data_IF_929682507459
#
_entry.id   IF_929682507459
#
_cell.length_a   1.000
_cell.length_b   1.000
_cell.length_c   1.000
_cell.angle_alpha   90.00
_cell.angle_beta   90.00
_cell.angle_gamma   90.00
#
_symmetry.space_group_name_H-M   'P 1'
#
loop_
_entity.id
_entity.type
_entity.pdbx_description
1 polymer ?
#
# COMPACT_ATOMS: atom_id res chain seq x y z
N UNK A 1 30.98 36.38 -32.71
CA UNK A 1 29.86 34.66 -33.25
C UNK A 1 30.52 33.89 -31.99
N UNK A 2 29.65 33.59 -31.51
CA UNK A 2 29.14 32.76 -30.13
C UNK A 2 28.26 31.81 -30.68
N UNK A 3 29.00 30.81 -30.34
CA UNK A 3 28.24 29.48 -30.41
C UNK A 3 27.33 29.06 -29.27
N UNK A 4 25.97 28.86 -30.10
CA UNK A 4 25.02 28.12 -29.04
C UNK A 4 25.38 26.66 -28.58
N UNK A 5 25.77 26.56 -26.95
CA UNK A 5 25.82 25.27 -26.98
C UNK A 5 24.11 24.36 -27.32
N UNK A 6 24.77 22.90 -27.67
CA UNK A 6 23.22 22.33 -27.59
C UNK A 6 22.52 21.94 -26.26
N UNK A 7 21.36 22.07 -26.48
CA UNK A 7 20.88 21.79 -25.53
C UNK A 7 20.93 20.01 -25.38
N UNK A 8 21.22 19.29 -24.98
CA UNK A 8 21.00 17.40 -24.67
C UNK A 8 19.67 17.63 -24.34
N UNK A 9 18.88 17.24 -25.61
CA UNK A 9 17.72 15.77 -25.29
C UNK A 9 17.42 15.06 -24.41
N UNK A 10 16.87 15.55 -23.55
CA UNK A 10 16.20 14.73 -22.26
C UNK A 10 15.56 13.59 -23.04
N UNK A 11 15.68 12.10 -23.44
CA UNK A 11 15.50 11.51 -24.49
C UNK A 11 13.63 11.25 -23.30
N UNK A 12 12.85 11.34 -24.72
CA UNK A 12 11.29 11.83 -24.63
C UNK A 12 10.69 10.58 -24.23
N UNK A 13 10.87 9.47 -22.51
CA UNK A 13 9.92 8.99 -22.10
C UNK A 13 8.39 8.56 -22.15
N UNK A 14 7.83 7.58 -22.88
CA UNK A 14 6.61 7.67 -23.05
C UNK A 14 5.70 7.91 -22.19
N UNK A 15 4.62 8.83 -21.44
CA UNK A 15 4.39 8.92 -20.27
C UNK A 15 2.88 7.98 -20.16
N UNK A 16 2.47 7.23 -19.76
CA UNK A 16 1.12 6.72 -19.27
C UNK A 16 0.32 7.59 -17.84
N UNK A 17 -0.79 6.95 -18.17
CA UNK A 17 -1.89 7.44 -16.84
C UNK A 17 -2.68 6.71 -17.38
N UNK A 18 -3.44 5.94 -16.16
CA UNK A 18 -4.34 4.81 -16.33
C UNK A 18 -5.43 4.81 -15.14
N UNK A 19 -6.70 4.77 -15.19
CA UNK A 19 -7.61 4.89 -14.38
C UNK A 19 -7.98 3.32 -13.77
N UNK A 20 -7.46 2.87 -12.14
CA UNK A 20 -8.06 1.69 -11.89
C UNK A 20 -9.22 2.02 -10.68
N UNK A 21 -9.40 0.55 -10.97
CA UNK A 21 -11.05 0.75 -10.07
C UNK A 21 -11.89 2.06 -9.77
N UNK A 22 -11.82 2.62 -10.66
CA UNK A 22 -12.68 3.86 -10.15
C UNK A 22 -12.17 5.10 -9.49
N UNK A 23 -10.86 5.15 -8.55
CA UNK A 23 -10.60 5.93 -7.70
C UNK A 23 -8.89 5.96 -7.65
N UNK A 24 -8.33 5.17 -7.88
CA UNK A 24 -6.98 4.77 -8.14
C UNK A 24 -6.25 5.33 -9.58
N UNK A 25 -5.86 6.54 -9.69
CA UNK A 25 -4.54 6.73 -10.70
C UNK A 25 -3.49 6.39 -10.74
N UNK A 26 -2.78 6.18 -11.82
CA UNK A 26 -1.54 5.60 -11.90
C UNK A 26 -0.79 6.08 -12.83
N UNK A 27 0.21 7.21 -12.84
CA UNK A 27 0.75 7.74 -13.70
C UNK A 27 2.24 7.38 -13.47
N UNK A 28 3.08 7.22 -14.96
CA UNK A 28 4.29 6.71 -14.78
C UNK A 28 5.05 6.68 -16.75
N UNK A 29 6.16 6.17 -16.77
CA UNK A 29 7.01 6.54 -18.16
C UNK A 29 7.36 5.09 -18.01
N UNK A 30 7.48 4.73 -19.45
CA UNK A 30 7.87 3.14 -19.31
C UNK A 30 9.05 3.16 -20.54
N UNK A 31 9.64 2.18 -21.22
CA UNK A 31 10.58 2.01 -21.72
C UNK A 31 10.70 2.19 -23.19
N UNK A 32 11.43 2.33 -23.86
CA UNK A 32 11.69 2.44 -24.94
C UNK A 32 11.54 1.84 -25.97
N UNK A 33 12.45 0.67 -25.69
CA UNK A 33 12.75 -0.98 -26.04
C UNK A 33 11.11 -1.74 -25.70
N UNK A 34 11.05 -1.56 -24.18
CA UNK A 34 9.66 -2.32 -24.19
C UNK A 34 8.66 -1.63 -23.37
N UNK A 35 7.18 -0.80 -24.16
CA UNK A 35 6.68 -0.18 -23.61
C UNK A 35 5.71 -1.09 -22.98
N UNK A 36 5.91 -2.33 -22.44
CA UNK A 36 5.49 -3.08 -21.16
C UNK A 36 5.95 -2.90 -20.11
N UNK A 37 6.96 -2.42 -19.95
CA UNK A 37 8.11 -2.13 -18.75
C UNK A 37 7.89 -1.29 -17.98
N UNK A 38 7.57 -0.65 -17.31
CA UNK A 38 7.66 0.86 -16.39
C UNK A 38 9.06 0.83 -16.13
N UNK A 39 9.33 1.80 -16.44
CA UNK A 39 10.96 2.59 -16.67
C UNK A 39 10.77 4.16 -16.17
N UNK A 40 11.21 5.01 -15.11
CA UNK A 40 11.57 5.84 -14.73
C UNK A 40 10.68 6.37 -13.56
N UNK A 41 10.41 7.63 -13.53
CA UNK A 41 9.30 7.98 -12.54
C UNK A 41 7.76 7.66 -12.07
N UNK A 42 7.52 7.32 -10.88
CA UNK A 42 6.12 6.61 -10.85
C UNK A 42 5.56 7.54 -9.60
N UNK A 43 4.30 7.65 -9.89
CA UNK A 43 3.44 8.25 -8.69
C UNK A 43 1.54 7.72 -8.73
N UNK A 44 1.16 7.14 -7.79
CA UNK A 44 -0.60 6.50 -7.78
C UNK A 44 -0.51 7.67 -6.89
N UNK A 45 -1.90 8.02 -7.37
CA UNK A 45 -2.98 8.99 -6.65
C UNK A 45 -4.53 8.14 -6.69
N UNK A 46 -4.89 8.42 -5.08
CA UNK A 46 -5.90 7.94 -4.76
C UNK A 46 -6.50 8.91 -5.10
N UNK A 47 -7.68 9.58 -5.87
CA UNK A 47 -8.42 10.52 -6.04
C UNK A 47 -7.48 11.48 -6.76
N UNK A 48 -7.04 12.70 -5.91
CA UNK A 48 -6.64 13.52 -6.28
C UNK A 48 -5.07 13.55 -5.09
N UNK A 49 -5.05 12.55 -4.47
CA UNK A 49 -4.25 12.90 -3.16
C UNK A 49 -2.84 11.62 -3.41
N UNK A 50 -1.43 12.17 -3.77
CA UNK A 50 -0.41 11.49 -4.19
C UNK A 50 -0.20 10.51 -2.79
N UNK A 51 -0.14 8.88 -3.41
CA UNK A 51 -0.55 7.97 -1.56
C UNK A 51 0.87 6.57 -2.05
N UNK A 52 1.37 7.09 -3.21
CA UNK A 52 3.14 6.39 -3.67
C UNK A 52 3.80 7.40 -4.99
N UNK A 53 5.20 7.38 -4.66
CA UNK A 53 6.06 7.82 -5.10
C UNK A 53 6.99 7.46 -5.47
N UNK A 54 8.01 6.81 -6.94
CA UNK A 54 9.21 6.44 -6.88
C UNK A 54 9.69 6.21 -8.04
N UNK A 55 10.53 5.36 -8.53
CA UNK A 55 11.35 4.76 -9.62
C UNK A 55 11.36 3.98 -9.89
N UNK A 56 10.89 3.18 -11.14
CA UNK A 56 11.37 2.00 -11.75
C UNK A 56 12.28 1.43 -12.67
N UNK A 57 12.91 1.01 -13.12
CA UNK A 57 13.95 0.44 -13.74
C UNK A 57 13.61 -0.91 -14.42
N UNK A 58 13.46 -1.38 -15.37
CA UNK A 58 12.85 -1.93 -16.06
C UNK A 58 11.89 -2.84 -15.23
N UNK A 59 11.07 -2.67 -15.15
CA UNK A 59 9.91 -2.82 -14.50
C UNK A 59 9.64 -3.20 -12.84
N UNK A 60 10.54 -2.85 -12.62
CA UNK A 60 11.14 -3.16 -10.96
C UNK A 60 11.54 -1.51 -10.38
N UNK A 61 10.89 -1.76 -9.55
CA UNK A 61 10.79 -0.58 -8.03
C UNK A 61 12.50 -0.46 -7.71
N UNK A 62 13.20 0.39 -7.66
CA UNK A 62 14.24 0.91 -7.03
C UNK A 62 14.13 2.08 -6.21
N UNK A 63 15.49 2.05 -5.72
CA UNK A 63 15.59 3.48 -4.54
C UNK A 63 14.73 3.55 -3.83
N UNK A 64 14.37 4.84 -3.34
CA UNK A 64 13.26 5.56 -2.33
C UNK A 64 12.72 5.54 -2.61
N UNK A 65 11.39 4.92 -2.22
CA UNK A 65 10.23 5.31 -2.24
C UNK A 65 9.00 5.74 -1.26
N UNK A 66 8.59 6.60 -1.56
CA UNK A 66 7.70 7.33 -0.69
C UNK A 66 6.13 7.21 -0.46
N UNK A 67 5.47 6.89 0.61
CA UNK A 67 4.23 6.46 0.91
C UNK A 67 3.28 7.28 1.48
N UNK A 68 2.33 7.89 1.13
CA UNK A 68 1.43 9.16 1.94
C UNK A 68 0.12 8.79 2.06
N UNK A 69 -0.58 8.95 3.40
CA UNK A 69 -1.59 9.17 3.82
C UNK A 69 -2.70 9.93 2.76
N UNK A 70 -4.24 9.90 2.92
CA UNK A 70 -4.70 10.34 2.30
C UNK A 70 -4.78 12.01 2.45
N UNK A 71 -4.20 12.82 3.56
CA UNK A 71 -3.89 13.93 4.11
C UNK A 71 -2.17 14.53 3.13
N UNK A 72 -2.02 13.92 1.90
CA UNK A 72 -0.47 13.88 1.38
C UNK A 72 0.19 13.70 2.50
N UNK A 73 0.56 13.29 3.75
CA UNK A 73 1.05 13.55 4.99
C UNK A 73 1.98 12.29 4.40
N UNK A 74 3.07 12.01 4.48
CA UNK A 74 3.96 10.85 5.06
C UNK A 74 3.69 9.74 5.66
N UNK A 75 3.79 8.97 5.27
CA UNK A 75 3.82 7.69 6.36
C UNK A 75 4.56 6.88 6.25
N UNK A 76 5.95 6.80 5.10
CA UNK A 76 6.76 6.29 5.46
C UNK A 76 7.85 6.43 3.87
N UNK A 77 8.61 5.94 4.04
CA UNK A 77 9.73 5.41 3.25
C UNK A 77 10.35 4.32 3.21
N UNK A 78 10.45 3.91 2.05
CA UNK A 78 11.13 2.00 1.56
C UNK A 78 11.99 2.31 0.68
N UNK A 79 13.50 1.40 0.84
CA UNK A 79 14.54 1.63 0.07
C UNK A 79 14.38 0.36 -0.22
N UNK A 80 13.98 0.19 -2.15
CA UNK A 80 13.57 -1.12 -2.42
C UNK A 80 15.23 -1.55 -3.12
N UNK A 81 16.59 -1.03 -2.65
CA UNK A 81 17.66 -1.31 -3.39
C UNK A 81 18.32 -2.05 -2.15
N UNK A 82 17.66 -1.29 -0.50
CA UNK A 82 18.34 -1.87 0.74
C UNK A 82 17.59 -2.92 1.42
N UNK A 83 16.31 -3.00 0.91
CA UNK A 83 14.93 -3.66 1.45
C UNK A 83 14.36 -3.33 2.85
N UNK A 84 14.96 -1.93 2.96
CA UNK A 84 14.44 -1.34 4.60
C UNK A 84 13.82 -0.31 4.39
N UNK A 85 12.87 -0.54 5.93
CA UNK A 85 12.41 0.95 5.94
C UNK A 85 13.43 2.14 6.44
N UNK A 86 13.38 3.19 5.76
CA UNK A 86 14.54 4.43 5.84
C UNK A 86 13.80 5.96 6.94
N UNK A 87 12.40 5.79 7.15
CA UNK A 87 11.75 6.73 8.08
C UNK A 87 10.47 6.20 7.90
N UNK A 88 9.46 6.54 8.64
CA UNK A 88 8.20 5.82 9.37
C UNK A 88 8.08 7.27 10.22
N UNK A 89 6.66 8.06 9.56
CA UNK A 89 6.75 9.47 9.84
C UNK A 89 5.86 8.68 11.33
N UNK A 90 6.63 10.20 12.58
CA UNK A 90 6.31 10.18 13.64
C UNK A 90 6.51 8.52 14.71
N UNK A 91 8.01 8.15 14.07
CA UNK A 91 8.48 7.33 14.63
C UNK A 91 9.88 7.71 15.35
N UNK A 92 9.80 7.33 16.77
CA UNK A 92 11.04 7.60 17.51
C UNK A 92 12.67 6.98 17.08
N UNK A 93 12.27 5.78 16.43
CA UNK A 93 13.91 5.26 16.13
C UNK A 93 14.26 5.40 14.61
N UNK A 94 14.52 5.83 13.82
CA UNK A 94 14.55 5.91 12.70
C UNK A 94 15.76 5.00 12.53
N UNK A 95 16.78 5.89 13.12
CA UNK A 95 18.00 5.24 12.65
C UNK A 95 18.32 3.27 13.02
N UNK A 96 17.74 2.85 13.39
CA UNK A 96 16.95 1.43 13.44
C UNK A 96 16.09 0.77 12.25
N UNK A 97 15.40 1.42 11.88
CA UNK A 97 14.50 0.99 10.89
C UNK A 97 15.28 -0.67 10.05
N UNK A 98 16.37 -0.18 9.94
CA UNK A 98 17.19 -1.46 8.91
C UNK A 98 17.18 -2.61 9.49
N UNK A 99 16.98 -2.77 11.10
CA UNK A 99 17.27 -3.32 12.07
C UNK A 99 15.93 -4.21 13.02
N UNK A 100 15.18 -3.42 12.74
CA UNK A 100 13.93 -2.80 13.90
C UNK A 100 12.71 -2.31 12.99
N UNK A 101 11.86 -2.95 12.57
CA UNK A 101 11.03 -2.23 12.06
C UNK A 101 9.69 -3.09 12.17
N UNK A 102 8.75 -2.53 12.10
CA UNK A 102 6.90 -2.75 12.15
C UNK A 102 6.46 -3.98 10.87
N UNK A 103 5.45 -4.29 11.08
CA UNK A 103 4.86 -5.40 10.21
C UNK A 103 4.18 -3.89 9.05
N UNK A 104 4.16 -3.70 7.99
CA UNK A 104 3.58 -2.66 7.11
C UNK A 104 2.64 -3.17 5.91
N UNK A 105 1.88 -2.38 5.26
CA UNK A 105 1.32 -2.79 3.87
C UNK A 105 2.90 -2.26 3.36
N UNK A 106 3.30 -2.74 1.99
CA UNK A 106 4.35 -2.23 1.03
C UNK A 106 3.40 -1.23 -0.11
N UNK A 107 3.19 -0.25 0.80
CA UNK A 107 1.92 0.69 -0.12
C UNK A 107 1.50 2.02 0.96
N UNK A 108 0.61 2.15 0.59
CA UNK A 108 -0.25 3.35 1.88
C UNK A 108 -1.53 2.23 2.46
N UNK A 109 -1.59 2.34 3.68
CA UNK A 109 -2.55 1.37 4.62
C UNK A 109 -3.55 1.99 3.74
N UNK A 110 -4.01 2.69 2.85
CA UNK A 110 -5.33 3.16 2.72
C UNK A 110 -5.46 1.98 1.56
N UNK A 111 -4.87 1.45 1.11
CA UNK A 111 -5.29 0.76 -0.10
C UNK A 111 -6.07 -0.74 0.08
N UNK A 112 -4.96 -1.47 1.10
CA UNK A 112 -6.32 -2.34 1.34
C UNK A 112 -7.06 -2.20 2.57
N UNK A 113 -7.61 -1.17 2.88
CA UNK A 113 -8.73 -0.99 3.70
C UNK A 113 -9.73 -0.20 3.13
N UNK A 114 -9.16 0.60 2.04
CA UNK A 114 -10.57 0.87 0.91
C UNK A 114 -10.99 -0.34 0.09
N UNK A 115 -9.94 -1.43 -0.40
CA UNK A 115 -10.32 -2.72 -1.16
C UNK A 115 -11.54 -3.66 -0.44
N UNK A 116 -11.32 -3.75 0.93
CA UNK A 116 -11.92 -4.08 1.92
C UNK A 116 -13.15 -3.58 2.03
N UNK A 117 -13.47 -2.34 2.33
CA UNK A 117 -14.21 -1.24 2.64
C UNK A 117 -15.43 -1.67 1.30
N UNK A 118 -15.13 -1.31 0.28
CA UNK A 118 -15.99 -1.12 -0.88
C UNK A 118 -16.62 -2.77 -0.94
N UNK A 119 -16.14 -3.74 -0.56
CA UNK A 119 -16.76 -5.10 -0.86
C UNK A 119 -17.70 -5.72 0.33
N UNK A 120 -17.56 -4.77 1.43
CA UNK A 120 -17.73 -5.22 2.68
C UNK A 120 -19.30 -4.92 2.44
N UNK A 121 -19.98 -3.42 2.49
CA UNK A 121 -20.87 -2.92 2.63
C UNK A 121 -21.39 -3.41 4.11
N UNK A 122 -22.97 -2.46 4.26
CA UNK A 122 -23.29 -3.12 5.65
C UNK A 122 -23.93 -3.89 5.39
N UNK A 123 -24.03 -4.96 6.67
CA UNK A 123 -24.55 -6.50 6.34
C UNK A 123 -26.30 -6.43 6.77
N UNK A 124 -26.91 -6.32 5.98
CA UNK A 124 -28.85 -6.43 5.92
C UNK A 124 -29.67 -6.94 7.33
N UNK A 125 -28.74 -8.31 7.80
CA UNK A 125 -28.84 -9.19 9.50
C UNK A 125 -28.55 -8.11 10.47
N UNK A 126 -27.70 -6.99 10.20
CA UNK A 126 -26.46 -6.81 11.15
C UNK A 126 -27.31 -5.31 11.25
N UNK A 127 -27.75 -4.35 10.62
CA UNK A 127 -28.70 -3.31 9.90
C UNK A 127 -29.69 -3.52 10.37
N UNK A 128 -30.67 -4.62 10.36
CA UNK A 128 -31.75 -5.00 10.75
C UNK A 128 -31.92 -5.37 12.55
N UNK A 129 -30.91 -5.33 13.14
CA UNK A 129 -30.23 -5.53 14.39
C UNK A 129 -29.73 -4.00 15.12
N UNK A 130 -29.78 -3.29 14.39
CA UNK A 130 -28.78 -2.13 15.18
C UNK A 130 -27.70 -2.24 15.27
N UNK A 131 -27.04 -3.54 14.66
CA UNK A 131 -25.47 -3.19 15.27
C UNK A 131 -24.70 -2.45 14.49
N UNK A 132 -23.89 -2.30 15.10
CA UNK A 132 -22.26 -1.29 15.20
C UNK A 132 -21.39 -1.40 15.94
N UNK A 133 -20.08 -1.25 15.44
CA UNK A 133 -18.69 -1.43 15.78
C UNK A 133 -18.13 -1.60 14.95
N UNK A 134 -17.01 -1.57 15.39
CA UNK A 134 -15.81 -2.09 14.51
C UNK A 134 -15.33 -4.28 14.44
N UNK A 135 -14.73 -4.16 13.08
CA UNK A 135 -13.88 -5.52 13.45
C UNK A 135 -12.93 -5.49 13.04
N UNK A 136 -11.73 -6.27 13.48
CA UNK A 136 -10.35 -6.13 13.49
C UNK A 136 -9.85 -7.46 12.68
N UNK A 137 -9.52 -7.06 11.39
CA UNK A 137 -8.85 -8.05 10.33
C UNK A 137 -7.60 -8.29 11.03
N UNK A 138 -7.02 -9.32 11.15
CA UNK A 138 -5.53 -9.79 11.20
C UNK A 138 -5.25 -10.72 10.07
N UNK A 139 -4.43 -10.11 9.25
CA UNK A 139 -2.93 -10.50 8.92
C UNK A 139 -2.10 -11.69 9.12
N UNK A 140 -1.70 -12.90 9.02
CA UNK A 140 -0.51 -13.31 9.58
C UNK A 140 0.30 -13.33 8.23
N UNK A 141 1.86 -12.45 8.28
CA UNK A 141 2.56 -12.18 6.64
C UNK A 141 3.76 -13.00 7.64
N UNK A 142 4.08 -13.97 6.58
CA UNK A 142 5.13 -14.30 5.98
C UNK A 142 6.53 -13.26 5.90
N UNK A 143 8.02 -13.94 6.36
CA UNK A 143 8.78 -13.15 6.16
C UNK A 143 9.40 -12.90 4.57
N UNK A 144 8.59 -13.66 3.91
CA UNK A 144 9.02 -12.67 2.52
C UNK A 144 7.32 -11.84 2.33
N UNK A 145 6.62 -11.26 3.04
CA UNK A 145 5.45 -10.65 3.08
C UNK A 145 3.94 -11.05 2.67
N UNK A 146 3.61 -11.67 1.94
CA UNK A 146 3.06 -12.74 2.17
C UNK A 146 1.67 -13.32 3.18
N UNK A 147 0.22 -12.95 2.72
CA UNK A 147 -0.70 -13.49 3.51
C UNK A 147 -0.79 -14.62 3.50
N UNK A 148 -0.43 -15.49 4.86
CA UNK A 148 -0.65 -16.89 4.81
C UNK A 148 -1.55 -17.83 6.03
N UNK A 149 -2.40 -16.31 6.70
CA UNK A 149 -3.28 -16.76 7.68
C UNK A 149 -4.35 -15.60 7.82
N UNK A 150 -5.64 -15.36 7.69
CA UNK A 150 -6.70 -14.72 8.14
C UNK A 150 -7.81 -15.08 9.00
N UNK A 151 -7.69 -13.71 10.01
CA UNK A 151 -9.16 -13.84 11.12
C UNK A 151 -9.79 -12.76 11.58
N UNK A 152 -10.42 -12.40 12.41
CA UNK A 152 -10.85 -11.41 12.41
C UNK A 152 -11.01 -11.59 14.50
N UNK A 153 -11.13 -10.62 15.23
CA UNK A 153 -11.16 -10.76 16.56
C UNK A 153 -12.21 -11.89 17.17
N UNK A 154 -11.37 -12.21 18.52
CA UNK A 154 -12.21 -13.62 18.85
C UNK A 154 -13.12 -12.60 19.57
N UNK A 155 -14.02 -11.45 19.41
CA UNK A 155 -15.54 -10.83 20.30
C UNK A 155 -16.08 -9.77 19.16
N UNK A 156 -15.50 -10.27 17.98
CA UNK A 156 -16.14 -9.36 16.51
C UNK A 156 -17.97 -9.82 16.75
N UNK A 157 -18.45 -8.96 16.48
CA UNK A 157 -19.90 -9.43 15.92
C UNK A 157 -19.96 -10.85 14.79
N UNK A 158 -20.48 -11.67 15.18
CA UNK A 158 -20.16 -12.40 13.81
C UNK A 158 -21.19 -12.02 12.89
N UNK A 159 -22.07 -11.29 12.64
CA UNK A 159 -22.76 -10.73 11.53
C UNK A 159 -21.89 -9.66 10.73
N UNK A 160 -20.95 -8.64 11.82
CA UNK A 160 -19.91 -7.70 11.11
C UNK A 160 -18.91 -8.95 10.66
N UNK A 161 -17.97 -9.36 11.05
CA UNK A 161 -17.20 -10.40 11.38
C UNK A 161 -17.10 -11.04 9.80
N UNK A 162 -18.02 -12.06 10.03
CA UNK A 162 -17.74 -12.64 8.60
C UNK A 162 -18.03 -12.33 6.88
N UNK A 163 -18.71 -11.11 6.81
CA UNK A 163 -18.18 -10.06 5.47
C UNK A 163 -16.87 -9.80 5.59
N UNK A 164 -16.54 -9.25 6.67
CA UNK A 164 -14.87 -8.89 6.64
C UNK A 164 -14.09 -10.08 6.00
N UNK A 165 -14.00 -10.88 6.48
CA UNK A 165 -12.97 -12.06 6.78
C UNK A 165 -12.69 -12.60 4.76
N UNK A 166 -14.43 -12.84 4.90
CA UNK A 166 -14.99 -12.89 3.25
C UNK A 166 -13.99 -11.98 2.41
N UNK A 167 -14.64 -10.79 2.19
CA UNK A 167 -13.79 -9.64 1.88
C UNK A 167 -12.36 -9.64 0.95
N UNK A 168 -12.04 -10.03 2.69
CA UNK A 168 -10.02 -10.14 2.79
C UNK A 168 -9.70 -11.51 1.68
N UNK A 169 -10.44 -12.21 1.54
CA UNK A 169 -9.55 -13.26 0.40
C UNK A 169 -9.98 -12.75 -1.27
N UNK A 170 -10.15 -11.44 -1.39
CA UNK A 170 -10.05 -10.73 -3.15
C UNK A 170 -8.95 -9.98 -3.01
N UNK A 171 -7.74 -10.00 -1.71
CA UNK A 171 -6.85 -9.31 -1.97
C UNK A 171 -6.28 -9.72 -3.07
N UNK A 172 -5.82 -9.14 -3.49
CA UNK A 172 -4.69 -9.77 -4.96
C UNK A 172 -3.20 -9.97 -4.41
N UNK A 173 -2.77 -11.14 -5.46
CA UNK A 173 -1.79 -12.20 -5.22
C UNK A 173 -0.12 -11.73 -5.03
N UNK A 174 -0.79 -10.30 -6.38
CA UNK A 174 0.71 -9.65 -5.92
C UNK A 174 0.95 -8.42 -4.94
N UNK A 175 0.09 -8.28 -4.12
CA UNK A 175 0.42 -7.62 -2.64
C UNK A 175 1.14 -8.06 -2.04
N UNK A 176 1.92 -6.90 -1.56
CA UNK A 176 3.21 -7.42 -0.53
C UNK A 176 3.23 -6.43 1.14
N UNK A 177 3.65 -7.32 1.82
CA UNK A 177 3.39 -6.47 3.01
C UNK A 177 5.26 -6.31 3.06
N UNK A 178 5.20 -5.38 4.25
CA UNK A 178 6.39 -5.39 4.71
C UNK A 178 6.43 -6.53 6.08
N UNK A 179 6.88 -7.57 6.28
CA UNK A 179 7.19 -8.39 7.51
C UNK A 179 7.39 -7.23 8.60
N UNK A 180 7.81 -7.54 10.14
CA UNK A 180 8.38 -7.15 11.23
C UNK A 180 9.77 -7.16 11.39
N UNK A 181 10.61 -6.83 11.19
CA UNK A 181 11.82 -7.04 11.25
C UNK A 181 12.55 -6.73 12.81
N UNK A 182 13.34 -8.00 13.24
CA UNK A 182 13.90 -7.65 14.58
C UNK A 182 15.41 -8.19 14.30
N UNK A 183 16.49 -7.94 14.92
CA UNK A 183 17.90 -7.49 14.90
C UNK A 183 18.15 -8.44 13.52
N UNK A 184 17.75 -7.17 12.37
CA UNK A 184 17.76 -7.41 10.85
C UNK A 184 17.54 -8.66 9.91
N UNK A 185 16.50 -9.82 10.95
CA UNK A 185 15.91 -10.50 9.76
C UNK A 185 14.38 -10.22 10.13
N UNK A 186 13.69 -10.85 8.95
CA UNK A 186 12.05 -10.50 8.83
C UNK A 186 11.53 -11.92 9.62
N UNK A 187 10.45 -11.21 10.13
CA UNK A 187 9.60 -12.18 11.06
C UNK A 187 8.24 -12.74 10.65
N UNK A 188 7.84 -13.50 10.70
CA UNK A 188 6.34 -13.99 10.95
C UNK A 188 5.67 -12.77 11.60
N UNK A 189 4.74 -11.84 10.96
CA UNK A 189 4.39 -10.95 11.83
C UNK A 189 2.92 -10.67 11.43
N UNK A 190 2.41 -9.84 12.41
CA UNK A 190 0.53 -9.50 12.05
C UNK A 190 0.31 -8.55 11.49
N UNK A 191 -0.21 -8.26 10.47
CA UNK A 191 -0.65 -6.95 9.93
C UNK A 191 -2.07 -6.57 10.75
N UNK A 192 -2.87 -5.77 10.92
CA UNK A 192 -4.27 -5.40 11.57
C UNK A 192 -4.67 -4.26 10.80
N UNK A 193 -5.93 -4.76 9.97
CA UNK A 193 -6.86 -3.79 9.29
C UNK A 193 -8.31 -3.56 10.14
N UNK A 194 -8.45 -2.61 10.80
CA UNK A 194 -9.80 -2.21 11.59
C UNK A 194 -11.10 -1.54 10.56
N UNK A 195 -12.35 -2.09 10.65
CA UNK A 195 -13.41 -2.06 9.85
C UNK A 195 -14.25 -1.57 10.65
N UNK A 196 -15.28 -0.03 10.32
CA UNK A 196 -15.89 0.51 11.12
C UNK A 196 -16.99 0.41 10.82
N UNK A 197 -18.09 -0.12 11.22
CA UNK A 197 -19.73 0.02 11.08
C UNK A 197 -20.54 1.10 11.62
N UNK A 198 -20.93 2.08 11.28
CA UNK A 198 -22.03 3.04 11.98
C UNK A 198 -23.31 3.06 11.21
N UNK A 199 -24.31 2.95 11.62
CA UNK A 199 -25.78 3.39 11.34
C UNK A 199 -25.47 4.97 10.77
N UNK A 200 -25.80 5.57 9.85
CA UNK A 200 -25.85 6.72 9.40
C UNK A 200 -27.43 7.13 9.69
N UNK A 201 -27.72 8.06 10.96
CA UNK A 201 -28.77 8.27 10.70
C UNK A 201 -29.73 9.04 9.44
#
# INVERSE_FOLDING_TARGET
MVTFSQVSEVDAQKRRSVLMNGQLIEQYYVSEEDTTLKHGAYQLFYKTHLIESGQFREGQRVGVWTYCNLGNVLEFKYDYDQDSLILIAGGEQQSRLSEESPCMFLGSSLVPYAHISTLVGYPAKAYDKGLEGKVDLFLVISPEGRIIKRYTGPHDPRLLAAPVLKASSSFPDDWLWIPERRNNQKQESIYKITILFELNE
#
